data_IF_825390708507
#
_entry.id   IF_825390708507
#
_cell.length_a   1.000
_cell.length_b   1.000
_cell.length_c   1.000
_cell.angle_alpha   90.00
_cell.angle_beta   90.00
_cell.angle_gamma   90.00
#
_symmetry.space_group_name_H-M   'P 1'
#
loop_
_entity.id
_entity.type
_entity.pdbx_description
1 polymer ?
#
# COMPACT_ATOMS: atom_id res chain seq x y z
N UNK A 1 26.48 -3.25 -10.22
CA UNK A 1 26.53 -3.81 -11.44
C UNK A 1 26.90 -2.96 -12.53
N UNK A 2 26.07 -1.18 -12.93
CA UNK A 2 26.93 -0.44 -13.79
C UNK A 2 28.59 -0.14 -13.28
N UNK A 3 28.41 0.25 -12.18
CA UNK A 3 29.80 0.22 -12.04
C UNK A 3 31.05 -0.53 -13.16
N UNK A 4 30.61 -1.86 -12.01
CA UNK A 4 31.69 -3.16 -12.34
C UNK A 4 32.00 -3.10 -14.08
N UNK A 5 30.44 -2.80 -14.61
CA UNK A 5 30.99 -2.76 -15.56
C UNK A 5 31.25 -2.12 -16.71
N UNK A 6 31.38 -0.78 -15.98
CA UNK A 6 32.26 0.32 -16.68
C UNK A 6 33.27 0.64 -16.44
N UNK A 7 33.50 -0.36 -14.77
CA UNK A 7 35.40 -0.75 -15.06
C UNK A 7 35.78 -2.01 -15.41
N UNK A 8 35.41 -2.77 -16.13
CA UNK A 8 35.51 -4.20 -17.00
C UNK A 8 35.35 -3.39 -18.53
N UNK A 9 34.98 -2.84 -19.06
CA UNK A 9 34.76 -2.41 -20.23
C UNK A 9 35.69 -1.05 -20.46
N UNK A 10 35.94 -0.42 -19.57
CA UNK A 10 37.13 0.77 -19.52
C UNK A 10 38.76 -0.14 -19.42
N UNK A 11 38.85 -0.97 -18.64
CA UNK A 11 39.98 -1.78 -18.86
C UNK A 11 40.03 -2.31 -20.13
N UNK A 12 38.81 -2.89 -20.56
CA UNK A 12 38.97 -3.63 -22.13
C UNK A 12 39.18 -2.50 -22.70
N UNK A 13 38.93 -1.18 -23.10
CA UNK A 13 39.30 -0.17 -23.70
C UNK A 13 40.43 0.45 -23.60
N UNK A 14 41.36 0.85 -22.69
CA UNK A 14 42.56 0.95 -22.24
C UNK A 14 43.51 -0.59 -22.62
N UNK A 15 43.24 -1.43 -22.47
CA UNK A 15 44.57 -2.82 -22.42
C UNK A 15 43.99 -2.49 -24.16
N UNK A 16 43.01 -2.38 -25.17
CA UNK A 16 43.10 -1.94 -26.39
C UNK A 16 43.75 -0.95 -26.60
N UNK A 17 43.97 -0.18 -26.11
CA UNK A 17 44.38 1.56 -26.17
C UNK A 17 45.84 1.25 -26.56
N UNK A 18 46.61 0.52 -25.50
CA UNK A 18 47.74 0.48 -25.24
C UNK A 18 48.73 -0.95 -25.72
N UNK A 19 48.05 -1.20 -26.58
CA UNK A 19 48.23 -2.44 -27.45
C UNK A 19 48.69 -3.64 -26.74
N UNK A 20 48.36 -3.93 -25.22
CA UNK A 20 48.60 -4.88 -24.74
C UNK A 20 47.47 -6.40 -25.23
N UNK A 21 48.15 -6.90 -25.90
CA UNK A 21 47.33 -8.00 -26.23
C UNK A 21 47.42 -9.37 -25.44
N UNK A 22 47.57 -9.29 -24.00
CA UNK A 22 47.57 -10.51 -23.51
C UNK A 22 46.47 -10.80 -23.36
N UNK A 23 46.49 -12.14 -23.41
CA UNK A 23 44.92 -12.98 -23.49
C UNK A 23 44.20 -13.19 -21.94
N UNK A 24 45.20 -13.09 -20.83
CA UNK A 24 44.97 -13.07 -19.76
C UNK A 24 44.20 -11.76 -18.99
N UNK A 25 45.20 -10.45 -19.67
CA UNK A 25 44.28 -9.33 -19.06
C UNK A 25 43.01 -9.24 -19.63
N UNK A 26 43.10 -9.50 -21.06
CA UNK A 26 41.36 -9.18 -21.30
C UNK A 26 40.33 -10.23 -20.99
N UNK A 27 40.77 -11.05 -20.53
CA UNK A 27 39.87 -12.69 -20.08
C UNK A 27 39.93 -11.78 -18.54
N UNK A 28 40.31 -11.17 -18.06
CA UNK A 28 39.93 -10.56 -16.86
C UNK A 28 39.16 -9.52 -16.81
N UNK A 29 39.56 -8.63 -17.38
CA UNK A 29 38.66 -7.47 -18.05
C UNK A 29 37.42 -8.20 -18.61
N UNK A 30 37.33 -8.96 -19.48
CA UNK A 30 36.01 -9.40 -19.38
C UNK A 30 35.02 -10.54 -18.47
N UNK A 31 35.57 -11.07 -17.76
CA UNK A 31 35.34 -11.93 -16.84
C UNK A 31 34.95 -10.68 -15.36
N UNK A 32 35.22 -9.69 -15.38
CA UNK A 32 35.14 -8.42 -14.36
C UNK A 32 33.54 -7.77 -14.81
N UNK A 33 33.77 -7.63 -16.68
CA UNK A 33 32.17 -7.13 -17.28
C UNK A 33 30.90 -8.06 -17.32
N UNK A 34 31.56 -9.52 -17.32
CA UNK A 34 30.73 -10.43 -17.27
C UNK A 34 29.79 -10.47 -15.80
N UNK A 35 30.57 -10.71 -14.98
CA UNK A 35 30.30 -10.80 -13.61
C UNK A 35 29.20 -9.25 -13.50
N UNK A 36 29.43 -8.61 -13.67
CA UNK A 36 28.83 -6.94 -13.73
C UNK A 36 27.70 -7.11 -14.38
N UNK A 37 27.54 -7.99 -15.49
CA UNK A 37 25.96 -8.35 -16.39
C UNK A 37 25.59 -9.25 -15.49
N UNK A 38 26.02 -10.04 -14.92
CA UNK A 38 25.03 -11.26 -14.35
C UNK A 38 24.39 -10.51 -12.80
N UNK A 39 25.44 -9.89 -12.85
CA UNK A 39 25.09 -8.76 -11.49
C UNK A 39 23.60 -7.94 -11.81
N UNK A 40 23.96 -7.40 -12.80
CA UNK A 40 22.38 -6.50 -13.63
C UNK A 40 21.13 -6.87 -13.81
N UNK A 41 21.67 -8.44 -14.30
CA UNK A 41 20.34 -9.28 -14.09
C UNK A 41 19.51 -9.89 -13.11
N UNK A 42 20.37 -10.49 -11.69
CA UNK A 42 19.84 -10.31 -10.96
C UNK A 42 19.22 -9.74 -9.69
N UNK A 43 20.13 -7.70 -10.08
CA UNK A 43 19.05 -6.72 -9.68
C UNK A 43 17.94 -6.31 -10.18
N UNK A 44 17.85 -6.62 -11.30
CA UNK A 44 16.81 -5.77 -12.12
C UNK A 44 15.54 -7.07 -12.02
N UNK A 45 15.90 -8.74 -11.78
CA UNK A 45 14.57 -9.44 -10.96
C UNK A 45 14.05 -8.72 -10.05
N UNK A 46 14.76 -8.04 -8.88
CA UNK A 46 14.56 -7.60 -7.21
C UNK A 46 13.70 -7.01 -7.54
N UNK A 47 14.24 -5.97 -8.15
CA UNK A 47 14.14 -4.13 -8.67
C UNK A 47 12.99 -4.31 -9.46
N UNK A 48 12.56 -5.18 -10.43
CA UNK A 48 11.43 -5.78 -10.73
C UNK A 48 9.92 -5.89 -10.10
N UNK A 49 10.47 -6.52 -8.65
CA UNK A 49 9.64 -7.15 -7.89
C UNK A 49 9.06 -5.74 -7.14
N UNK A 50 9.97 -5.12 -6.69
CA UNK A 50 9.88 -4.09 -5.83
C UNK A 50 9.18 -2.85 -6.92
N UNK A 51 9.01 -2.85 -8.10
CA UNK A 51 8.42 -2.03 -8.83
C UNK A 51 6.88 -2.80 -9.26
N UNK A 52 6.32 -3.90 -8.94
CA UNK A 52 5.19 -4.48 -8.93
C UNK A 52 4.64 -4.00 -7.17
N UNK A 53 4.94 -3.91 -6.29
CA UNK A 53 4.86 -3.74 -5.02
C UNK A 53 4.49 -2.60 -5.01
N UNK A 54 5.16 -1.55 -5.33
CA UNK A 54 5.10 0.11 -5.85
C UNK A 54 4.10 0.20 -6.43
N UNK A 55 3.56 -0.39 -7.57
CA UNK A 55 2.27 -0.70 -8.08
C UNK A 55 1.03 -1.39 -7.84
N UNK A 56 1.45 -1.64 -7.18
CA UNK A 56 0.12 -2.23 -6.07
C UNK A 56 -0.34 -1.30 -5.56
N UNK A 57 0.69 -0.36 -4.17
CA UNK A 57 0.90 0.66 -3.47
C UNK A 57 0.00 1.81 -4.10
N UNK A 58 0.19 2.32 -5.17
CA UNK A 58 -0.18 3.24 -5.95
C UNK A 58 -1.46 3.28 -6.44
N UNK A 59 -1.97 1.98 -7.34
CA UNK A 59 -3.07 1.54 -7.90
C UNK A 59 -3.91 0.59 -7.30
N UNK A 60 -4.03 0.14 -6.57
CA UNK A 60 -4.48 -0.85 -5.77
C UNK A 60 -5.38 -1.84 -6.39
N UNK A 61 -4.38 -2.18 -7.59
CA UNK A 61 -4.49 -3.43 -8.61
C UNK A 61 -3.21 -3.99 -8.74
N UNK A 62 -2.89 -5.21 -7.95
CA UNK A 62 -1.95 -6.11 -8.34
C UNK A 62 -1.22 -6.22 -9.67
N UNK A 63 -1.08 -5.26 -10.26
CA UNK A 63 -0.49 -6.21 -12.20
C UNK A 63 0.82 -6.77 -12.40
N UNK A 64 0.79 -7.56 -11.27
CA UNK A 64 2.25 -7.86 -11.27
C UNK A 64 2.67 -9.08 -13.02
N UNK A 65 1.62 -9.89 -13.73
CA UNK A 65 1.86 -10.44 -15.09
C UNK A 65 2.12 -9.29 -16.13
N UNK A 66 1.90 -8.16 -16.10
CA UNK A 66 1.95 -6.79 -16.67
C UNK A 66 3.63 -6.30 -16.71
N UNK A 67 3.50 -6.36 -15.54
CA UNK A 67 5.01 -5.71 -15.08
C UNK A 67 6.21 -6.27 -15.71
N UNK A 68 6.16 -7.89 -15.58
CA UNK A 68 7.20 -8.56 -15.51
C UNK A 68 7.04 -9.00 -16.84
N UNK A 69 5.63 -9.00 -17.99
CA UNK A 69 5.83 -8.91 -19.30
C UNK A 69 6.62 -7.62 -19.90
N UNK A 70 6.19 -6.54 -19.17
CA UNK A 70 6.87 -5.31 -19.81
C UNK A 70 8.42 -5.53 -19.64
N UNK A 71 8.82 -6.21 -18.64
CA UNK A 71 10.43 -6.24 -18.63
C UNK A 71 11.04 -6.88 -19.55
N UNK A 72 10.22 -8.50 -19.73
CA UNK A 72 10.82 -9.58 -20.88
C UNK A 72 10.74 -8.66 -22.49
N UNK A 73 9.83 -7.94 -22.59
CA UNK A 73 9.52 -7.80 -23.56
C UNK A 73 10.32 -6.28 -23.94
N UNK A 74 10.99 -5.83 -23.38
CA UNK A 74 11.80 -4.69 -22.84
C UNK A 74 13.21 -5.43 -23.01
N UNK A 75 13.22 -6.43 -22.58
CA UNK A 75 14.62 -6.72 -22.61
C UNK A 75 15.12 -7.64 -23.77
N UNK A 76 14.08 -8.35 -24.17
CA UNK A 76 14.09 -8.63 -25.99
C UNK A 76 14.15 -7.79 -26.70
N UNK A 77 13.54 -6.63 -26.98
CA UNK A 77 13.99 -5.16 -27.66
C UNK A 77 15.25 -5.05 -27.56
N UNK A 78 15.22 -4.87 -26.55
CA UNK A 78 16.93 -4.27 -25.85
C UNK A 78 18.03 -5.36 -26.65
N UNK A 79 17.67 -7.16 -26.57
CA UNK A 79 18.91 -7.48 -27.57
C UNK A 79 18.47 -7.64 -28.44
N UNK A 80 17.17 -7.17 -29.58
CA UNK A 80 17.35 -7.15 -30.86
C UNK A 80 17.96 -6.08 -31.19
N UNK A 81 17.72 -4.66 -30.31
CA UNK A 81 18.47 -3.61 -31.12
C UNK A 81 19.60 -3.87 -31.23
N UNK A 82 20.75 -4.65 -30.14
CA UNK A 82 21.88 -4.64 -29.95
C UNK A 82 22.55 -5.62 -30.81
N UNK A 83 21.87 -6.74 -31.42
CA UNK A 83 22.13 -7.66 -32.17
C UNK A 83 22.06 -7.01 -33.67
N UNK A 84 21.66 -6.47 -34.32
CA UNK A 84 21.35 -4.97 -34.97
C UNK A 84 22.11 -4.61 -34.97
N UNK A 85 22.35 -3.17 -34.45
CA UNK A 85 23.65 -3.13 -34.17
C UNK A 85 25.26 -3.85 -34.01
N UNK A 86 25.38 -4.68 -33.73
CA UNK A 86 26.44 -5.22 -33.33
C UNK A 86 26.21 -6.03 -35.50
N UNK A 87 25.45 -6.79 -35.20
CA UNK A 87 25.47 -7.42 -37.08
C UNK A 87 25.68 -6.54 -38.50
N UNK A 88 25.20 -4.91 -37.89
CA UNK A 88 25.16 -4.27 -38.67
C UNK A 88 26.63 -3.53 -39.19
N UNK A 89 27.66 -3.40 -37.88
CA UNK A 89 28.46 -2.84 -37.63
C UNK A 89 29.14 -4.48 -38.22
N UNK A 90 29.45 -5.71 -37.91
CA UNK A 90 29.94 -6.50 -38.99
C UNK A 90 29.81 -6.58 -40.20
N UNK A 91 28.59 -6.85 -40.78
CA UNK A 91 28.34 -6.32 -42.11
C UNK A 91 29.21 -5.42 -42.47
N UNK A 92 28.99 -4.27 -42.45
CA UNK A 92 29.66 -2.89 -42.78
C UNK A 92 30.89 -2.84 -42.68
N UNK A 93 31.73 -4.46 -42.12
CA UNK A 93 33.22 -4.72 -42.08
C UNK A 93 33.54 -5.48 -43.12
N UNK A 94 32.42 -6.11 -42.91
CA UNK A 94 32.95 -7.45 -44.13
C UNK A 94 32.42 -7.07 -45.62
N UNK A 95 31.64 -6.12 -46.01
CA UNK A 95 30.70 -5.62 -47.37
C UNK A 95 31.99 -4.95 -48.07
N UNK A 96 33.13 -4.42 -47.57
CA UNK A 96 33.94 -3.91 -48.23
C UNK A 96 34.98 -4.58 -49.42
N UNK A 97 35.17 -4.62 -50.09
CA UNK A 97 35.84 -5.62 -51.29
C UNK A 97 37.07 -5.15 -50.86
N UNK A 98 38.18 -6.37 -50.32
CA UNK A 98 39.50 -5.97 -49.68
C UNK A 98 39.33 -5.82 -48.70
N UNK A 99 39.87 -6.77 -47.63
CA UNK A 99 40.03 -7.09 -46.17
C UNK A 99 40.16 -5.74 -45.85
N UNK A 100 39.14 -5.06 -45.09
CA UNK A 100 39.58 -4.00 -44.17
C UNK A 100 40.86 -4.15 -43.20
N UNK A 101 41.71 -3.22 -43.63
CA UNK A 101 43.11 -3.36 -42.32
C UNK A 101 42.41 -4.25 -40.89
N UNK A 102 42.66 -4.98 -40.23
CA UNK A 102 42.82 -5.26 -39.00
C UNK A 102 42.60 -3.81 -37.64
N UNK A 103 43.10 -3.16 -38.42
CA UNK A 103 42.85 -1.84 -37.95
C UNK A 103 41.47 -1.36 -37.45
N UNK A 104 40.62 -1.40 -38.68
CA UNK A 104 39.41 -0.99 -38.80
C UNK A 104 38.23 -1.18 -37.82
N UNK A 105 38.67 -2.89 -37.83
CA UNK A 105 37.92 -3.83 -37.58
C UNK A 105 38.00 -3.76 -35.71
N UNK A 106 39.83 -3.27 -35.53
CA UNK A 106 39.65 -2.79 -34.42
C UNK A 106 38.62 -1.81 -33.65
N UNK A 107 38.58 -0.30 -34.61
CA UNK A 107 38.07 0.74 -34.28
C UNK A 107 36.71 0.65 -34.19
N UNK A 108 36.13 -0.41 -35.04
CA UNK A 108 34.33 -0.57 -34.99
C UNK A 108 34.36 -0.99 -33.56
N UNK A 109 35.20 -2.10 -32.94
CA UNK A 109 35.32 -3.19 -32.13
C UNK A 109 35.13 -2.18 -30.55
N UNK A 110 35.84 -0.99 -30.54
CA UNK A 110 36.48 0.36 -29.97
C UNK A 110 35.35 0.50 -29.53
N UNK A 111 34.72 1.47 -30.70
CA UNK A 111 33.54 2.65 -31.04
C UNK A 111 31.76 1.54 -29.89
N UNK A 112 31.90 0.31 -30.24
CA UNK A 112 31.06 -0.06 -29.47
C UNK A 112 31.41 -0.22 -27.56
N UNK A 113 32.25 -0.80 -27.98
CA UNK A 113 32.83 -0.59 -26.64
C UNK A 113 32.59 0.74 -25.26
N UNK A 114 32.92 1.89 -26.26
CA UNK A 114 32.20 3.40 -25.55
C UNK A 114 31.05 3.63 -25.70
N UNK A 115 30.67 3.00 -26.51
CA UNK A 115 28.79 3.07 -26.38
C UNK A 115 28.19 2.81 -25.52
N UNK A 116 28.68 1.82 -25.34
CA UNK A 116 28.16 0.44 -23.98
C UNK A 116 28.45 0.92 -22.52
N UNK A 117 29.53 2.12 -22.09
CA UNK A 117 30.13 2.73 -21.27
C UNK A 117 29.18 4.44 -21.32
N UNK A 118 28.92 4.82 -21.83
CA UNK A 118 28.29 5.89 -22.07
C UNK A 118 26.74 5.92 -21.82
N UNK A 119 26.48 4.48 -22.51
CA UNK A 119 25.27 3.68 -21.78
C UNK A 119 25.03 3.54 -20.10
N UNK A 120 25.53 3.01 -20.01
CA UNK A 120 26.09 2.91 -18.19
C UNK A 120 26.23 3.95 -17.41
N UNK A 121 26.77 4.89 -18.30
CA UNK A 121 26.61 6.40 -17.05
C UNK A 121 25.56 6.98 -17.20
N UNK A 122 25.02 6.68 -18.20
CA UNK A 122 22.99 7.48 -18.39
C UNK A 122 22.70 6.70 -17.42
N UNK A 123 22.74 5.31 -17.43
CA UNK A 123 21.83 4.15 -16.61
C UNK A 123 22.24 4.65 -15.35
N UNK A 124 22.97 5.06 -14.49
CA UNK A 124 23.56 5.18 -13.38
C UNK A 124 23.28 6.77 -12.81
N UNK A 125 23.24 7.81 -14.18
CA UNK A 125 22.27 9.03 -14.17
C UNK A 125 21.01 9.22 -13.29
N UNK A 126 20.35 7.78 -14.38
CA UNK A 126 18.86 8.21 -14.46
C UNK A 126 18.44 7.13 -12.89
N UNK A 127 19.58 6.40 -12.77
CA UNK A 127 19.14 6.30 -11.38
C UNK A 127 19.44 7.02 -9.92
N UNK A 128 20.18 7.61 -10.08
CA UNK A 128 20.90 8.43 -8.97
C UNK A 128 19.58 9.55 -8.69
N UNK A 129 18.82 9.88 -9.55
CA UNK A 129 17.80 11.08 -10.01
C UNK A 129 16.42 11.11 -9.94
N UNK A 130 16.48 9.70 -9.98
CA UNK A 130 14.99 9.42 -10.29
C UNK A 130 14.34 7.99 -9.74
N UNK A 131 15.87 6.84 -9.54
CA UNK A 131 15.03 6.09 -8.37
C UNK A 131 14.71 6.37 -6.85
N UNK A 132 13.45 6.35 -6.35
CA UNK A 132 13.20 7.00 -5.45
C UNK A 132 12.85 6.10 -4.15
N UNK A 133 12.62 4.71 -4.61
CA UNK A 133 12.24 3.60 -3.55
C UNK A 133 13.44 2.71 -3.57
N UNK A 134 14.03 3.51 -1.71
CA UNK A 134 14.91 3.35 -0.68
C UNK A 134 14.66 3.61 0.32
N UNK A 135 15.10 2.87 1.35
CA UNK A 135 15.31 2.95 2.91
C UNK A 135 13.75 3.05 3.54
N UNK A 136 13.60 4.16 4.04
CA UNK A 136 12.04 4.84 4.86
C UNK A 136 10.93 4.30 3.97
N UNK A 137 11.24 4.92 3.22
CA UNK A 137 9.90 4.80 1.92
C UNK A 137 9.60 3.43 1.70
N UNK A 138 10.54 3.06 1.34
CA UNK A 138 10.51 1.53 0.44
C UNK A 138 9.99 0.82 1.68
N UNK A 139 10.56 0.65 3.23
CA UNK A 139 9.82 0.27 4.58
C UNK A 139 8.43 0.36 4.25
N UNK A 140 8.40 1.94 4.02
CA UNK A 140 6.67 2.22 4.40
C UNK A 140 5.70 1.40 2.95
N UNK A 141 6.32 1.38 1.65
CA UNK A 141 5.62 0.67 0.37
C UNK A 141 5.36 -0.85 1.30
N UNK A 142 6.52 -1.57 1.82
CA UNK A 142 6.06 -2.96 2.13
C UNK A 142 5.35 -2.75 2.88
N UNK A 143 5.38 -2.16 4.07
CA UNK A 143 4.08 -1.99 5.12
C UNK A 143 2.90 -2.33 5.01
N UNK A 144 2.68 -1.03 4.06
CA UNK A 144 1.25 -0.80 3.25
C UNK A 144 1.14 -2.35 2.51
N UNK A 145 1.70 -2.65 1.10
CA UNK A 145 1.71 -3.85 0.60
C UNK A 145 1.43 -4.92 1.78
N UNK A 146 2.26 -5.19 2.44
CA UNK A 146 2.02 -6.21 3.28
C UNK A 146 0.48 -6.32 4.28
N UNK A 147 0.19 -5.10 4.49
CA UNK A 147 -1.04 -5.03 5.06
C UNK A 147 -2.33 -4.94 4.10
N UNK A 148 -1.98 -5.09 2.56
CA UNK A 148 -3.02 -5.33 1.78
C UNK A 148 -2.92 -7.16 1.20
N UNK A 149 -1.50 -7.96 1.32
CA UNK A 149 -1.74 -8.76 1.21
C UNK A 149 -1.98 -9.88 2.49
N UNK A 150 -1.67 -9.53 3.48
CA UNK A 150 -2.04 -10.35 4.89
C UNK A 150 -3.53 -10.13 4.99
N UNK A 151 -4.25 -8.96 4.31
CA UNK A 151 -5.77 -8.36 4.19
C UNK A 151 -5.17 -7.35 5.30
N UNK A 152 -5.54 -6.46 6.35
CA UNK A 152 -6.00 -6.49 7.72
C UNK A 152 -5.77 -7.83 7.89
N UNK A 153 -4.65 -8.31 9.04
CA UNK A 153 -4.76 -9.64 9.79
C UNK A 153 -5.72 -8.43 10.85
N UNK A 154 -7.12 -8.61 11.08
CA UNK A 154 -8.05 -8.93 11.30
C UNK A 154 -8.99 -10.16 10.21
N UNK A 155 -8.30 -10.90 11.16
CA UNK A 155 -8.69 -12.71 10.71
C UNK A 155 -10.39 -12.46 9.93
N UNK A 156 -10.08 -12.65 8.70
CA UNK A 156 -11.51 -12.78 8.18
C UNK A 156 -12.19 -14.01 8.24
N UNK A 157 -11.73 -14.90 8.91
CA UNK A 157 -12.30 -16.11 8.99
C UNK A 157 -13.39 -15.95 10.70
N UNK A 158 -12.75 -14.81 11.32
CA UNK A 158 -13.75 -14.53 12.79
C UNK A 158 -14.26 -13.67 13.04
N UNK A 159 -14.83 -12.82 11.95
CA UNK A 159 -15.06 -10.99 11.67
C UNK A 159 -16.18 -11.51 11.09
N UNK A 160 -17.47 -11.24 12.02
CA UNK A 160 -18.63 -10.61 11.80
C UNK A 160 -18.76 -9.35 10.79
N UNK A 161 -18.98 -8.85 9.48
CA UNK A 161 -19.20 -7.61 8.72
C UNK A 161 -19.99 -6.68 9.81
N UNK A 162 -19.60 -5.34 9.56
CA UNK A 162 -20.97 -4.23 10.73
C UNK A 162 -21.99 -4.57 10.40
N UNK A 163 -22.81 -5.34 8.98
CA UNK A 163 -23.85 -5.35 9.05
C UNK A 163 -24.54 -6.34 9.76
N UNK A 164 -23.88 -6.95 10.25
CA UNK A 164 -24.13 -8.45 11.28
C UNK A 164 -24.13 -7.50 13.24
N UNK A 165 -23.40 -6.46 13.67
CA UNK A 165 -23.81 -5.91 14.60
C UNK A 165 -24.96 -4.39 14.01
N UNK A 166 -25.10 -4.21 12.99
CA UNK A 166 -25.66 -2.81 12.74
C UNK A 166 -27.22 -3.13 12.53
N UNK A 167 -28.19 -2.82 13.42
CA UNK A 167 -29.72 -2.97 13.73
C UNK A 167 -30.51 -1.75 12.90
N UNK A 168 -31.28 -1.98 11.75
CA UNK A 168 -32.01 -0.70 11.81
C UNK A 168 -32.85 -0.10 12.43
N UNK A 169 -33.05 -1.08 14.04
CA UNK A 169 -33.93 -0.46 14.94
C UNK A 169 -33.12 0.48 15.99
N UNK A 170 -31.86 0.46 16.04
CA UNK A 170 -30.49 0.88 16.24
C UNK A 170 -30.07 2.21 16.45
N UNK A 171 -30.75 3.11 15.26
CA UNK A 171 -30.27 4.23 14.89
C UNK A 171 -30.94 5.48 15.55
N UNK A 172 -30.21 6.48 15.52
CA UNK A 172 -31.32 7.93 15.93
C UNK A 172 -30.56 8.89 14.50
N UNK A 173 -31.45 9.19 14.01
CA UNK A 173 -31.26 10.18 12.89
C UNK A 173 -31.73 11.36 14.06
N UNK A 174 -31.10 12.44 14.08
CA UNK A 174 -30.74 14.16 14.54
C UNK A 174 -31.59 14.09 15.98
N UNK A 175 -30.96 13.23 16.87
CA UNK A 175 -31.08 13.46 18.07
C UNK A 175 -30.96 14.68 18.78
N UNK A 176 -32.04 15.01 19.37
CA UNK A 176 -32.23 16.38 20.49
C UNK A 176 -31.43 16.01 21.58
N UNK A 177 -30.39 16.03 21.96
CA UNK A 177 -29.94 16.00 23.32
C UNK A 177 -29.11 16.80 23.96
N UNK A 178 -28.95 17.08 25.13
CA UNK A 178 -28.16 18.70 25.49
C UNK A 178 -26.83 17.61 26.22
N UNK A 179 -26.78 16.82 26.51
CA UNK A 179 -25.79 16.31 27.77
C UNK A 179 -25.10 14.88 26.99
N UNK A 180 -23.96 14.69 26.94
CA UNK A 180 -23.43 13.36 26.75
C UNK A 180 -23.96 11.89 27.33
N UNK A 181 -24.86 12.03 28.52
CA UNK A 181 -25.16 11.13 29.16
C UNK A 181 -26.73 10.62 28.32
N UNK A 182 -27.38 12.01 28.26
CA UNK A 182 -28.86 11.47 27.37
C UNK A 182 -28.31 11.05 25.94
N UNK A 183 -27.24 11.27 24.98
CA UNK A 183 -26.74 10.75 24.10
C UNK A 183 -26.35 9.31 24.18
N UNK A 184 -25.38 8.90 25.15
CA UNK A 184 -25.82 7.26 25.58
C UNK A 184 -26.73 6.67 25.95
N UNK A 185 -27.73 7.08 26.88
CA UNK A 185 -28.27 6.54 27.67
C UNK A 185 -29.80 5.71 26.20
N UNK A 186 -30.18 6.70 25.19
CA UNK A 186 -30.56 6.27 24.04
C UNK A 186 -30.38 5.89 22.78
N UNK A 187 -29.36 5.58 23.19
CA UNK A 187 -28.09 4.58 22.13
C UNK A 187 -28.26 3.30 22.99
N UNK A 188 -28.10 3.26 24.35
CA UNK A 188 -28.13 1.98 25.33
C UNK A 188 -29.59 1.25 24.93
N UNK A 189 -30.41 2.39 25.40
CA UNK A 189 -32.19 2.07 25.14
C UNK A 189 -32.29 1.46 23.74
N UNK A 190 -31.78 1.75 22.78
CA UNK A 190 -31.88 1.02 21.51
C UNK A 190 -30.89 0.04 21.70
N UNK A 191 -30.03 -0.37 21.66
CA UNK A 191 -29.13 -1.46 22.13
C UNK A 191 -29.97 -2.85 22.82
N UNK A 192 -30.87 -2.41 24.21
CA UNK A 192 -31.53 -3.42 24.69
C UNK A 192 -32.87 -3.52 24.13
N UNK A 193 -33.72 -2.88 23.13
CA UNK A 193 -34.61 -2.96 22.29
C UNK A 193 -34.39 -4.41 21.44
N UNK A 194 -33.23 -3.67 20.52
CA UNK A 194 -32.78 -5.09 19.90
C UNK A 194 -32.27 -6.23 20.50
N UNK A 195 -32.43 -6.46 21.73
CA UNK A 195 -32.00 -7.64 22.49
C UNK A 195 -30.52 -7.81 22.73
N UNK A 196 -29.73 -7.03 22.21
CA UNK A 196 -28.11 -6.76 21.95
C UNK A 196 -27.43 -6.88 23.79
N UNK A 197 -28.43 -6.67 24.95
CA UNK A 197 -27.60 -6.21 26.37
C UNK A 197 -28.59 -7.83 27.05
N UNK A 198 -27.57 -8.28 27.77
CA UNK A 198 -27.94 -9.36 28.79
C UNK A 198 -28.49 -8.88 30.24
N UNK A 199 -28.07 -7.27 30.23
CA UNK A 199 -27.99 -6.50 31.09
C UNK A 199 -27.80 -5.03 31.04
N UNK A 200 -29.17 -4.00 30.87
CA UNK A 200 -28.70 -2.86 30.34
C UNK A 200 -28.36 -1.85 31.47
N UNK A 201 -28.44 -2.10 32.75
CA UNK A 201 -27.81 -1.57 33.79
C UNK A 201 -26.14 -1.91 33.60
N UNK A 202 -26.09 -3.03 34.08
CA UNK A 202 -24.51 -3.62 33.80
C UNK A 202 -23.98 -2.71 32.96
N UNK A 203 -24.69 -2.68 31.66
CA UNK A 203 -23.99 -2.38 30.18
C UNK A 203 -23.58 -0.79 30.67
N UNK A 204 -24.76 -0.11 31.20
CA UNK A 204 -24.49 1.35 31.25
C UNK A 204 -23.66 1.93 32.64
N UNK A 205 -23.20 0.57 33.47
CA UNK A 205 -22.56 1.31 34.77
C UNK A 205 -20.63 0.56 33.77
N UNK A 206 -20.88 0.06 33.32
CA UNK A 206 -19.63 0.11 32.60
C UNK A 206 -18.79 0.87 31.73
N UNK A 207 -19.92 1.20 31.11
CA UNK A 207 -19.46 2.04 29.88
C UNK A 207 -19.23 3.59 30.63
N UNK A 208 -19.87 3.95 31.99
CA UNK A 208 -19.75 5.56 32.33
C UNK A 208 -18.41 4.76 32.91
N UNK A 209 -17.72 4.12 33.78
CA UNK A 209 -16.43 3.81 34.09
C UNK A 209 -15.66 4.35 33.27
N UNK A 210 -15.60 3.52 32.43
CA UNK A 210 -14.05 2.89 31.00
C UNK A 210 -14.29 4.93 30.40
N UNK A 211 -15.73 5.78 30.10
CA UNK A 211 -15.83 6.78 29.63
C UNK A 211 -15.43 8.15 30.60
N UNK A 212 -15.08 7.47 32.31
CA UNK A 212 -14.64 8.50 32.84
C UNK A 212 -12.72 8.36 33.44
N UNK A 213 -12.68 7.09 32.74
CA UNK A 213 -10.88 6.90 32.29
C UNK A 213 -10.66 7.62 31.40
N UNK A 214 -10.93 7.26 29.99
CA UNK A 214 -11.16 7.79 28.58
C UNK A 214 -11.57 8.54 27.72
N UNK A 215 -11.59 9.57 27.44
CA UNK A 215 -12.51 9.89 26.50
C UNK A 215 -13.12 8.94 25.39
N UNK A 216 -13.89 9.14 24.96
CA UNK A 216 -14.59 8.84 23.86
C UNK A 216 -14.35 9.57 22.19
N UNK A 217 -14.33 10.19 22.29
CA UNK A 217 -13.62 11.46 21.39
C UNK A 217 -12.69 10.81 20.51
N UNK A 218 -12.48 10.44 19.38
CA UNK A 218 -11.46 10.08 18.34
C UNK A 218 -10.84 11.15 17.51
N UNK A 219 -11.75 12.00 16.21
CA UNK A 219 -11.54 12.83 15.30
C UNK A 219 -12.65 12.94 14.51
N UNK A 220 -12.64 14.44 14.14
CA UNK A 220 -13.85 14.50 12.92
C UNK A 220 -15.28 14.39 13.16
N UNK A 221 -15.36 15.17 14.56
CA UNK A 221 -16.20 14.97 15.38
C UNK A 221 -17.21 13.29 15.34
N UNK A 222 -16.16 12.34 15.38
CA UNK A 222 -16.93 11.29 15.58
C UNK A 222 -16.56 10.91 17.45
N UNK A 223 -17.55 10.14 17.97
CA UNK A 223 -17.43 9.27 19.39
C UNK A 223 -17.57 7.55 19.27
N UNK A 224 -16.42 7.35 19.75
CA UNK A 224 -16.78 5.74 19.17
C UNK A 224 -17.00 4.82 20.82
N UNK A 225 -17.50 5.53 21.79
CA UNK A 225 -17.91 4.94 23.21
C UNK A 225 -18.31 3.15 22.87
N UNK A 226 -17.85 2.74 23.90
CA UNK A 226 -17.57 1.31 23.79
C UNK A 226 -17.39 0.63 25.28
N UNK A 227 -18.12 -0.93 25.01
CA UNK A 227 -17.81 -1.40 26.33
C UNK A 227 -18.24 -3.29 26.12
N UNK A 228 -17.48 -4.53 26.69
CA UNK A 228 -17.58 -5.71 26.47
C UNK A 228 -17.70 -5.86 27.97
N UNK A 229 -18.32 -6.99 27.80
CA UNK A 229 -18.63 -7.95 29.23
C UNK A 229 -19.59 -8.90 28.99
N UNK A 230 -20.09 -9.80 29.99
CA UNK A 230 -21.28 -10.75 29.89
C UNK A 230 -22.40 -10.16 29.92
N UNK A 231 -22.65 -9.32 29.83
CA UNK A 231 -23.95 -8.12 30.18
C UNK A 231 -24.25 -7.81 28.90
N UNK A 232 -23.73 -8.25 27.73
CA UNK A 232 -23.85 -8.13 26.22
C UNK A 232 -23.79 -9.72 26.20
N UNK A 233 -25.41 -9.77 25.00
CA UNK A 233 -25.58 -11.11 24.65
C UNK A 233 -24.74 -11.65 23.05
N UNK A 234 -24.96 -10.57 22.07
CA UNK A 234 -24.06 -10.55 21.10
C UNK A 234 -23.85 -9.00 20.37
N UNK A 235 -22.46 -9.07 19.80
CA UNK A 235 -21.85 -8.12 19.20
C UNK A 235 -23.26 -6.91 18.75
N UNK A 236 -23.15 -5.42 18.69
CA UNK A 236 -24.08 -4.86 18.12
C UNK A 236 -23.25 -3.58 17.70
N UNK A 237 -24.02 -2.71 17.17
CA UNK A 237 -23.74 -0.93 16.74
C UNK A 237 -25.00 -0.56 17.08
N UNK A 238 -25.31 0.57 18.09
CA UNK A 238 -26.02 1.43 17.29
C UNK A 238 -25.67 3.14 17.19
N UNK A 239 -25.86 3.89 16.44
CA UNK A 239 -25.62 5.00 15.82
C UNK A 239 -26.54 5.99 15.98
N UNK A 240 -25.99 7.58 16.16
CA UNK A 240 -26.60 8.60 16.16
C UNK A 240 -25.67 9.80 15.81
N UNK A 241 -26.80 10.49 15.11
CA UNK A 241 -26.50 11.53 14.76
C UNK A 241 -26.92 12.57 15.53
N UNK A 242 -26.24 13.99 15.65
CA UNK A 242 -26.61 14.64 16.61
C UNK A 242 -27.28 16.39 16.18
N UNK A 243 -28.24 16.31 16.58
CA UNK A 243 -28.65 18.05 16.20
C UNK A 243 -28.01 18.67 16.83
N UNK A 244 -27.15 18.85 17.44
CA UNK A 244 -26.28 19.59 18.63
C UNK A 244 -25.09 19.02 19.06
N UNK A 245 -23.99 19.33 18.59
CA UNK A 245 -22.62 18.55 18.69
C UNK A 245 -22.73 18.81 20.17
N UNK A 246 -21.78 17.51 20.48
CA UNK A 246 -21.42 17.70 22.14
C UNK A 246 -20.02 17.34 22.30
N UNK A 247 -19.57 17.91 23.15
CA UNK A 247 -18.16 17.38 23.90
C UNK A 247 -17.98 16.14 24.21
N UNK A 248 -17.25 15.14 23.87
CA UNK A 248 -16.85 13.56 24.24
C UNK A 248 -15.12 13.56 24.26
N UNK A 249 -14.32 14.97 24.21
CA UNK A 249 -13.00 14.80 24.62
C UNK A 249 -11.96 14.24 23.55
N UNK A 250 -12.65 14.82 21.87
CA UNK A 250 -11.94 14.49 20.84
C UNK A 250 -10.52 14.94 21.22
N UNK A 251 -9.52 14.24 20.76
CA UNK A 251 -8.03 14.69 20.43
C UNK A 251 -7.52 16.26 19.86
N UNK A 252 -8.60 16.16 19.18
CA UNK A 252 -8.99 17.31 17.73
C UNK A 252 -9.48 18.91 18.74
N UNK A 253 -9.77 18.44 19.63
CA UNK A 253 -10.61 19.44 20.31
C UNK A 253 -12.11 19.84 19.47
N UNK A 254 -12.62 18.92 18.76
CA UNK A 254 -13.76 19.06 17.86
C UNK A 254 -15.00 18.59 18.73
N UNK A 255 -15.90 19.29 19.45
CA UNK A 255 -17.09 18.38 19.37
C UNK A 255 -17.79 17.26 18.41
N UNK A 256 -18.60 16.49 19.02
CA UNK A 256 -18.66 15.14 17.72
C UNK A 256 -20.33 15.24 17.71
N UNK A 257 -20.98 15.04 16.56
CA UNK A 257 -22.04 15.05 15.76
C UNK A 257 -22.28 13.93 15.27
N UNK A 258 -21.48 12.46 15.58
CA UNK A 258 -21.69 11.62 14.85
C UNK A 258 -21.17 10.67 16.39
N UNK A 259 -22.24 9.61 16.74
CA UNK A 259 -21.45 8.84 18.05
C UNK A 259 -21.94 7.37 17.32
N UNK A 260 -20.83 6.37 17.73
CA UNK A 260 -21.00 5.06 17.21
C UNK A 260 -20.75 4.10 18.56
N UNK A 261 -22.08 4.07 19.33
CA UNK A 261 -21.80 2.65 20.35
C UNK A 261 -21.95 1.36 20.12
N UNK A 262 -20.32 0.77 20.69
CA UNK A 262 -20.25 -0.91 20.33
C UNK A 262 -20.69 -1.10 21.43
N UNK A 263 -20.97 -2.60 21.43
CA UNK A 263 -21.30 -3.53 22.76
C UNK A 263 -20.69 -4.81 21.82
N UNK A 264 -20.06 -5.25 22.57
CA UNK A 264 -19.47 -6.34 22.79
C UNK A 264 -19.47 -7.66 23.35
N UNK A 265 -19.96 -8.91 23.62
CA UNK A 265 -19.38 -9.89 24.72
C UNK A 265 -18.41 -10.24 24.79
N UNK A 266 -17.81 -10.24 25.99
CA UNK A 266 -16.31 -11.38 26.59
C UNK A 266 -15.46 -12.10 25.98
N UNK A 267 -15.30 -12.04 24.75
CA UNK A 267 -15.00 -13.22 23.99
C UNK A 267 -13.90 -13.32 23.27
N UNK A 268 -13.27 -11.90 23.75
CA UNK A 268 -11.64 -11.37 23.77
C UNK A 268 -11.92 -10.23 21.98
N UNK A 269 -12.34 -11.10 20.94
CA UNK A 269 -12.21 -10.79 19.66
C UNK A 269 -13.70 -9.99 19.20
N UNK A 270 -14.85 -10.13 19.56
CA UNK A 270 -15.77 -9.16 18.64
C UNK A 270 -15.61 -7.56 18.65
N UNK A 271 -15.08 -7.45 19.93
CA UNK A 271 -15.12 -6.01 20.26
C UNK A 271 -14.07 -5.41 19.58
N UNK A 272 -12.98 -6.08 19.40
CA UNK A 272 -11.68 -5.37 18.45
C UNK A 272 -11.89 -6.04 17.11
N UNK A 273 -12.58 -6.99 17.08
CA UNK A 273 -12.86 -6.71 15.15
C UNK A 273 -13.71 -6.11 14.75
N UNK A 274 -15.29 -5.71 15.61
CA UNK A 274 -16.12 -4.56 15.13
C UNK A 274 -15.58 -3.39 15.15
N UNK A 275 -14.79 -2.88 16.10
CA UNK A 275 -14.10 -1.50 16.29
C UNK A 275 -13.41 -1.46 14.96
N UNK A 276 -12.37 -2.14 14.84
CA UNK A 276 -11.33 -2.03 12.97
C UNK A 276 -12.01 -2.13 12.34
N UNK A 277 -13.13 -2.55 11.84
CA UNK A 277 -14.32 -2.72 11.00
C UNK A 277 -14.71 -1.04 10.82
N UNK A 278 -15.30 -0.84 11.93
CA UNK A 278 -15.98 0.81 12.04
C UNK A 278 -14.77 1.56 11.35
N UNK A 279 -13.89 1.52 12.57
CA UNK A 279 -12.71 3.05 12.01
C UNK A 279 -12.11 2.63 10.16
N UNK A 280 -12.47 1.62 9.68
CA UNK A 280 -11.92 1.61 8.65
C UNK A 280 -13.06 2.68 7.63
N UNK A 281 -14.39 2.13 8.02
CA UNK A 281 -15.14 2.70 7.05
C UNK A 281 -15.39 4.31 7.69
N UNK A 282 -14.70 4.80 8.93
CA UNK A 282 -14.87 5.79 8.72
C UNK A 282 -14.06 6.70 8.46
N UNK A 283 -12.90 6.30 8.50
CA UNK A 283 -11.78 6.65 7.60
C UNK A 283 -11.68 6.90 6.46
N UNK A 284 -12.86 6.50 5.65
CA UNK A 284 -13.05 6.17 4.33
C UNK A 284 -13.02 8.34 3.74
N UNK A 285 -12.54 8.52 2.68
CA UNK A 285 -12.22 9.79 2.05
C UNK A 285 -13.91 10.47 1.86
N UNK A 286 -14.21 11.68 3.11
CA UNK A 286 -15.24 11.96 3.28
C UNK A 286 -16.98 11.20 3.70
N UNK A 287 -16.17 10.13 4.06
CA UNK A 287 -17.60 9.08 4.32
C UNK A 287 -18.36 9.80 5.97
N UNK A 288 -17.70 10.62 7.00
CA UNK A 288 -18.12 11.29 8.12
C UNK A 288 -19.19 12.25 7.23
N UNK A 289 -18.88 13.20 6.61
CA UNK A 289 -19.42 14.12 5.89
C UNK A 289 -20.48 13.65 4.84
N UNK A 290 -20.91 12.85 4.49
CA UNK A 290 -21.91 11.98 3.99
C UNK A 290 -22.80 11.73 5.27
N UNK A 291 -22.35 10.75 6.53
CA UNK A 291 -22.96 10.60 7.08
C UNK A 291 -24.27 11.82 7.74
N UNK A 292 -23.43 12.75 7.91
CA UNK A 292 -23.76 14.31 8.24
C UNK A 292 -24.90 14.43 7.50
N UNK A 293 -24.96 14.49 6.34
CA UNK A 293 -25.54 14.72 5.08
C UNK A 293 -26.91 13.75 5.06
N UNK A 294 -27.43 12.59 5.47
CA UNK A 294 -27.99 11.75 5.48
C UNK A 294 -29.43 12.18 5.69
N UNK A 295 -30.66 12.17 5.28
CA UNK A 295 -31.69 12.82 5.43
C UNK A 295 -33.18 11.63 6.02
N UNK A 296 -32.69 10.54 6.65
CA UNK A 296 -33.08 9.68 7.48
C UNK A 296 -32.26 8.51 8.14
N UNK A 297 -33.19 7.47 8.77
CA UNK A 297 -32.07 6.63 9.26
C UNK A 297 -31.71 5.79 8.88
N UNK A 298 -32.56 5.11 7.56
CA UNK A 298 -32.63 4.11 6.24
C UNK A 298 -31.29 4.96 5.59
N UNK A 299 -31.72 6.32 5.61
CA UNK A 299 -30.47 6.44 4.55
C UNK A 299 -28.88 6.06 4.84
N UNK A 300 -28.61 6.72 6.50
CA UNK A 300 -27.89 6.58 7.61
C UNK A 300 -27.09 4.95 7.13
N UNK A 301 -28.04 3.65 7.52
CA UNK A 301 -27.88 2.10 7.16
C UNK A 301 -27.38 2.09 5.41
N UNK A 302 -27.78 2.60 4.97
CA UNK A 302 -27.21 2.34 3.46
C UNK A 302 -26.29 2.87 3.13
N UNK A 303 -25.75 4.22 3.20
CA UNK A 303 -24.42 4.74 3.42
C UNK A 303 -23.33 3.56 4.04
N UNK A 304 -23.42 3.37 5.61
CA UNK A 304 -22.81 2.33 6.01
C UNK A 304 -22.62 1.28 5.26
N UNK A 305 -23.67 0.25 4.92
CA UNK A 305 -23.65 -0.91 4.14
C UNK A 305 -22.79 -0.60 3.12
N UNK A 306 -23.13 0.30 2.13
CA UNK A 306 -22.50 0.42 0.84
C UNK A 306 -21.45 0.84 1.31
N UNK A 307 -20.80 1.29 1.88
CA UNK A 307 -19.25 1.80 2.44
C UNK A 307 -18.69 0.55 2.99
N UNK A 308 -18.80 -0.47 3.61
CA UNK A 308 -18.69 -1.55 3.66
C UNK A 308 -18.91 -2.64 2.77
N UNK A 309 -19.57 -2.56 2.12
CA UNK A 309 -19.14 -2.86 0.24
C UNK A 309 -18.16 -2.81 -0.33
N UNK A 310 -18.01 -1.59 -0.27
CA UNK A 310 -16.50 -0.94 -1.30
C UNK A 310 -15.77 -1.59 -0.73
N UNK A 311 -15.08 -1.38 0.63
CA UNK A 311 -14.32 -1.87 1.54
C UNK A 311 -14.23 -3.46 1.57
N UNK A 312 -15.00 -4.05 0.68
CA UNK A 312 -14.86 -5.78 0.30
C UNK A 312 -14.63 -6.16 -0.69
N UNK A 313 -14.20 -4.95 -1.47
CA UNK A 313 -14.21 -4.81 -2.97
C UNK A 313 -12.85 -4.91 -3.16
#
# INVERSE_FOLDING_TARGET
SCLLMLFGYSCMIFLNYTSVQSINALSFAYCIASFGMAWSQASTTVMTADCVDYGEFRLNVRSEGLVFSIQTAGAKLGTSIALILSGTAMALVSYLPGAMPITSQIYSFRASQIIVCLLMVLMIFIYLNYYKLHGIFFQKVLDVVEQFKNGFIFNNKQQSPVRYALNKDAILHNLDADTQDEVINALIDKLDEVNALNSRQEFAKCLKQKMELAPAGIALGIAIPHANGDFVRRAALAVATLKKPLDFGSPDGRKCDLVFLIAAPNNGKSHINLLGRLSLILNENGFPDKLRTAGSEAEIINRILKCEQHLII
#
